data_IF_367327145409
#
_entry.id   IF_367327145409
#
_cell.length_a   1.000
_cell.length_b   1.000
_cell.length_c   1.000
_cell.angle_alpha   90.00
_cell.angle_beta   90.00
_cell.angle_gamma   90.00
#
_symmetry.space_group_name_H-M   'P 1'
#
loop_
_entity.id
_entity.type
_entity.pdbx_description
1 polymer ?
#
# COMPACT_ATOMS: atom_id res chain seq x y z
N UNK A 1 -1.87 9.94 -6.05
CA UNK A 1 -2.69 9.37 -6.70
C UNK A 1 -4.14 9.04 -5.65
N UNK A 2 -5.29 9.32 -5.91
CA UNK A 2 -6.17 9.04 -4.68
C UNK A 2 -7.24 8.36 -5.17
N UNK A 3 -7.72 7.26 -4.17
CA UNK A 3 -8.78 6.24 -4.58
C UNK A 3 -9.74 6.19 -3.76
N UNK A 4 -11.24 6.28 -3.43
CA UNK A 4 -12.39 6.24 -2.98
C UNK A 4 -12.29 5.22 -2.55
N UNK A 5 -12.66 4.65 -0.96
CA UNK A 5 -12.85 3.44 -0.75
C UNK A 5 -14.31 4.00 0.63
N UNK A 6 -15.30 2.99 0.43
CA UNK A 6 -16.49 2.82 1.26
C UNK A 6 -15.91 1.67 2.00
N UNK A 7 -16.13 2.01 3.27
CA UNK A 7 -15.97 1.05 4.94
C UNK A 7 -17.33 1.53 5.28
N UNK A 8 -17.41 0.25 6.05
CA UNK A 8 -18.63 0.28 7.00
C UNK A 8 -17.59 1.73 8.18
N UNK A 9 -18.99 2.32 9.09
CA UNK A 9 -18.59 3.40 10.10
C UNK A 9 -17.97 2.33 11.11
N UNK A 10 -18.09 0.74 11.67
CA UNK A 10 -17.61 0.08 12.59
C UNK A 10 -16.04 0.05 12.17
N UNK A 11 -15.59 -0.42 10.67
CA UNK A 11 -13.95 -0.63 10.65
C UNK A 11 -13.19 1.26 10.68
N UNK A 12 -14.32 2.32 10.37
CA UNK A 12 -13.79 3.29 10.43
C UNK A 12 -13.06 3.72 12.03
N UNK A 13 -14.15 3.38 13.16
CA UNK A 13 -14.00 2.90 14.51
C UNK A 13 -12.81 2.09 14.74
N UNK A 14 -12.49 0.81 14.40
CA UNK A 14 -11.40 0.02 14.55
C UNK A 14 -9.69 0.70 14.08
N UNK A 15 -10.16 1.59 12.68
CA UNK A 15 -9.05 1.63 12.51
C UNK A 15 -8.03 2.85 12.91
N UNK A 16 -9.49 3.86 13.83
CA UNK A 16 -9.00 5.20 14.38
C UNK A 16 -8.47 4.81 15.95
N UNK A 17 -8.89 3.29 16.47
CA UNK A 17 -8.00 3.00 17.47
C UNK A 17 -6.60 2.86 17.13
N UNK A 18 -6.66 2.22 16.14
CA UNK A 18 -5.58 1.28 16.02
C UNK A 18 -4.95 2.96 15.37
N UNK A 19 -4.83 3.82 14.66
CA UNK A 19 -4.32 4.78 14.92
C UNK A 19 -3.96 5.81 16.05
N UNK A 20 -4.78 6.30 16.79
CA UNK A 20 -4.36 6.24 18.48
C UNK A 20 -3.57 5.93 19.18
N UNK A 21 -3.08 3.84 19.38
CA UNK A 21 -2.76 3.43 19.77
C UNK A 21 -1.16 3.39 19.31
N UNK A 22 -1.21 3.62 17.95
CA UNK A 22 0.29 3.57 17.47
C UNK A 22 0.82 5.33 17.08
N UNK A 23 -0.12 6.18 17.52
CA UNK A 23 -0.09 7.69 17.27
C UNK A 23 0.45 8.10 15.92
N UNK A 24 0.06 7.38 14.71
CA UNK A 24 0.46 7.62 13.61
C UNK A 24 -0.65 7.90 12.81
N UNK A 25 -0.39 8.76 11.92
CA UNK A 25 -1.44 9.38 10.77
C UNK A 25 -2.44 8.22 10.33
N UNK A 26 -3.44 8.21 10.04
CA UNK A 26 -4.37 7.42 9.24
C UNK A 26 -4.19 7.05 8.21
N UNK A 27 -3.87 7.80 7.06
CA UNK A 27 -3.16 7.66 5.82
C UNK A 27 -1.44 6.90 6.34
N UNK A 28 -1.16 7.19 6.92
CA UNK A 28 0.36 5.97 6.90
C UNK A 28 -0.08 4.14 7.48
N UNK A 29 -0.76 4.23 8.51
CA UNK A 29 -1.26 3.17 8.71
C UNK A 29 -2.39 2.62 7.43
N UNK A 30 -3.18 3.45 6.96
CA UNK A 30 -3.52 2.71 5.96
C UNK A 30 -2.67 2.31 5.02
N UNK A 31 -1.72 2.97 4.38
CA UNK A 31 -0.79 2.62 3.27
C UNK A 31 0.29 1.29 3.64
N UNK A 32 0.57 1.14 5.20
CA UNK A 32 1.40 -0.09 5.42
C UNK A 32 0.44 -0.88 5.31
N UNK A 33 -0.73 -0.84 6.10
CA UNK A 33 -1.68 -2.28 6.08
C UNK A 33 -1.97 -2.26 4.25
N UNK A 34 -1.97 -1.73 3.27
CA UNK A 34 -1.98 -1.90 1.80
C UNK A 34 -1.21 -2.85 1.36
N UNK A 35 0.38 -2.25 2.16
CA UNK A 35 1.54 -2.54 1.54
C UNK A 35 2.02 -4.24 2.02
N UNK A 36 1.57 -4.35 3.60
CA UNK A 36 1.31 -5.82 3.87
C UNK A 36 0.79 -6.79 3.13
N UNK A 37 -0.76 -6.20 2.96
CA UNK A 37 -1.73 -7.38 1.95
C UNK A 37 -0.86 -7.44 0.37
N UNK A 38 -0.51 -6.55 0.28
CA UNK A 38 0.00 -6.89 -1.47
C UNK A 38 1.39 -7.68 -1.08
N UNK A 39 2.09 -7.53 0.07
CA UNK A 39 3.11 -8.29 -0.20
C UNK A 39 3.08 -9.73 0.51
N UNK A 40 1.96 -10.37 1.34
CA UNK A 40 1.46 -11.38 1.61
C UNK A 40 0.96 -12.19 0.36
N UNK A 41 0.08 -11.11 -0.66
CA UNK A 41 -0.40 -11.90 -1.69
C UNK A 41 0.69 -12.16 -2.58
N UNK A 42 1.28 -11.36 -3.09
CA UNK A 42 2.72 -11.53 -3.53
C UNK A 42 3.43 -12.97 -3.61
N UNK A 43 3.46 -13.18 -2.24
CA UNK A 43 4.46 -14.96 -1.41
C UNK A 43 3.57 -15.46 -1.87
N UNK A 44 2.00 -15.40 -1.73
CA UNK A 44 1.18 -16.14 -2.37
C UNK A 44 1.16 -16.90 -3.83
N UNK A 45 1.29 -15.76 -4.73
CA UNK A 45 1.78 -15.83 -6.05
C UNK A 45 3.06 -16.46 -6.55
N UNK A 46 3.90 -15.45 -5.25
CA UNK A 46 5.19 -16.12 -5.74
C UNK A 46 5.51 -17.59 -5.74
N UNK A 47 5.47 -18.82 -5.39
CA UNK A 47 4.89 -20.04 -5.06
C UNK A 47 4.27 -20.68 -6.38
N UNK A 48 3.40 -19.86 -6.90
CA UNK A 48 3.10 -20.10 -8.48
C UNK A 48 3.44 -19.38 -9.51
N UNK A 49 4.20 -18.59 -9.49
CA UNK A 49 4.51 -17.52 -10.82
C UNK A 49 6.32 -17.08 -10.34
N UNK A 50 6.80 -17.75 -9.87
CA UNK A 50 8.15 -17.76 -10.32
C UNK A 50 8.87 -18.22 -11.53
N UNK A 51 7.88 -18.76 -12.08
CA UNK A 51 8.15 -19.29 -13.69
C UNK A 51 7.49 -17.65 -14.48
N UNK A 52 7.49 -17.17 -14.07
CA UNK A 52 6.51 -16.15 -14.66
C UNK A 52 6.79 -14.87 -15.06
N UNK A 53 8.08 -14.34 -13.51
CA UNK A 53 7.99 -13.09 -13.26
C UNK A 53 9.79 -12.82 -14.14
N UNK A 54 10.29 -14.00 -14.68
CA UNK A 54 11.35 -13.01 -15.38
C UNK A 54 11.38 -12.32 -16.65
N UNK A 55 10.09 -12.30 -16.71
CA UNK A 55 9.54 -11.59 -17.85
C UNK A 55 9.16 -10.44 -18.27
N UNK A 56 8.53 -9.00 -17.03
CA UNK A 56 8.15 -8.15 -16.77
C UNK A 56 8.91 -7.25 -15.62
N UNK A 57 10.01 -7.03 -15.81
CA UNK A 57 10.58 -5.40 -15.25
C UNK A 57 9.49 -4.78 -15.18
N UNK A 58 9.09 -4.25 -13.90
CA UNK A 58 7.68 -3.29 -14.56
C UNK A 58 8.80 -2.11 -13.60
N UNK A 59 9.01 -0.79 -14.54
CA UNK A 59 9.70 0.47 -14.03
C UNK A 59 9.34 0.70 -12.89
N UNK A 60 9.96 0.89 -11.65
CA UNK A 60 9.16 1.26 -10.12
C UNK A 60 9.93 2.71 -10.11
N UNK A 61 10.97 3.17 -10.94
CA UNK A 61 11.65 4.20 -10.60
C UNK A 61 11.22 5.58 -11.54
N UNK A 62 10.20 5.99 -11.88
CA UNK A 62 9.58 6.32 -13.19
C UNK A 62 9.01 7.65 -12.37
N UNK A 63 8.66 7.76 -11.08
CA UNK A 63 8.25 8.82 -10.53
C UNK A 63 8.56 9.72 -9.18
N UNK A 64 10.22 9.46 -8.96
CA UNK A 64 10.39 10.19 -8.04
C UNK A 64 11.22 11.65 -8.26
N UNK A 65 10.95 11.89 -9.99
CA UNK A 65 11.86 12.86 -10.75
C UNK A 65 10.62 14.32 -10.56
N UNK A 66 9.41 14.39 -10.70
CA UNK A 66 8.63 15.49 -10.64
C UNK A 66 8.20 16.66 -9.91
N UNK A 67 8.47 16.03 -8.46
CA UNK A 67 8.32 16.75 -7.38
C UNK A 67 9.48 17.49 -6.75
N UNK A 68 10.50 17.98 -7.67
CA UNK A 68 11.41 18.96 -7.22
C UNK A 68 11.73 20.08 -7.72
N UNK A 69 10.69 20.47 -8.76
CA UNK A 69 10.69 21.54 -9.45
C UNK A 69 10.39 23.02 -8.77
N UNK A 70 9.32 22.90 -7.79
CA UNK A 70 9.48 24.06 -6.82
C UNK A 70 9.30 23.37 -5.77
N UNK A 71 10.14 24.28 -4.88
CA UNK A 71 10.94 24.15 -3.79
C UNK A 71 12.47 23.69 -3.45
#
# INVERSE_FOLDING_TARGET
MRILVDLPDSQVDDLAAIVEAEQRPRAAVIRDAIEAYIAQRKRTLGTDVFGLWKTKKVDGLTYQQELRSEW
#
